data_IF_781126826266
#
_entry.id   IF_781126826266
#
_cell.length_a   1.000
_cell.length_b   1.000
_cell.length_c   1.000
_cell.angle_alpha   90.00
_cell.angle_beta   90.00
_cell.angle_gamma   90.00
#
_symmetry.space_group_name_H-M   'P 1'
#
loop_
_entity.id
_entity.type
_entity.pdbx_description
1 polymer ?
#
# COMPACT_ATOMS: atom_id res chain seq x y z
N UNK A 1 12.31 -6.57 24.07
CA UNK A 1 12.67 -6.81 22.54
C UNK A 1 11.97 -5.32 22.72
N UNK A 2 13.21 -5.10 21.96
CA UNK A 2 13.28 -2.93 21.33
C UNK A 2 11.93 -2.83 20.47
N UNK A 3 11.69 -1.73 20.66
CA UNK A 3 9.97 -1.78 19.95
C UNK A 3 10.35 -1.46 18.55
N UNK A 4 11.45 -1.20 17.44
CA UNK A 4 11.11 -1.39 16.69
C UNK A 4 11.45 -3.02 15.98
N UNK A 5 12.08 -3.87 17.06
CA UNK A 5 12.40 -5.18 16.65
C UNK A 5 10.80 -5.98 16.82
N UNK A 6 9.75 -5.40 17.48
CA UNK A 6 8.84 -6.25 17.81
C UNK A 6 8.22 -5.42 16.46
N UNK A 7 8.08 -4.00 15.97
CA UNK A 7 7.26 -3.56 14.73
C UNK A 7 6.89 -4.51 13.60
N UNK A 8 8.89 -4.82 13.44
CA UNK A 8 9.51 -5.04 12.45
C UNK A 8 8.72 -6.79 12.23
N UNK A 9 8.93 -7.50 13.15
CA UNK A 9 8.57 -8.77 13.78
C UNK A 9 6.84 -8.81 13.06
N UNK A 10 5.81 -8.12 14.06
CA UNK A 10 4.42 -8.19 13.52
C UNK A 10 4.50 -7.48 11.88
N UNK A 11 5.26 -7.03 11.19
CA UNK A 11 4.97 -6.63 9.83
C UNK A 11 5.68 -7.50 8.72
N UNK A 12 6.02 -8.58 9.46
CA UNK A 12 6.95 -9.91 8.08
C UNK A 12 5.41 -10.39 7.70
N UNK A 13 4.48 -10.96 8.51
CA UNK A 13 3.55 -11.68 7.73
C UNK A 13 2.28 -10.93 6.54
N UNK A 14 2.24 -9.09 7.27
CA UNK A 14 1.32 -8.15 6.37
C UNK A 14 2.81 -8.22 5.03
N UNK A 15 4.08 -8.66 5.14
CA UNK A 15 4.63 -8.02 3.80
C UNK A 15 4.36 -8.97 2.95
N UNK A 16 4.82 -10.26 3.32
CA UNK A 16 4.31 -11.64 2.92
C UNK A 16 3.28 -11.90 2.21
N UNK A 17 1.83 -11.54 2.61
CA UNK A 17 0.25 -11.26 1.59
C UNK A 17 1.03 -9.78 0.80
N UNK A 18 1.22 -8.80 0.97
CA UNK A 18 1.24 -8.15 0.22
C UNK A 18 2.53 -8.35 -1.03
N UNK A 19 3.05 -8.94 -1.34
CA UNK A 19 3.70 -9.22 -2.48
C UNK A 19 3.51 -10.28 -3.09
N UNK A 20 2.32 -11.08 -3.00
CA UNK A 20 1.34 -11.48 -4.24
C UNK A 20 0.29 -10.59 -4.26
N UNK A 21 -0.15 -9.57 -4.00
CA UNK A 21 -0.95 -8.47 -4.11
C UNK A 21 -0.38 -7.63 -5.25
N UNK A 22 0.70 -7.26 -4.75
CA UNK A 22 1.82 -5.80 -5.34
C UNK A 22 1.83 -6.44 -6.83
N UNK A 23 2.43 -7.81 -6.72
CA UNK A 23 2.59 -8.54 -7.91
C UNK A 23 1.93 -8.57 -9.09
N UNK A 24 0.90 -8.85 -8.59
CA UNK A 24 -0.51 -8.91 -9.39
C UNK A 24 -0.37 -7.53 -10.10
N UNK A 25 -0.45 -6.08 -8.86
CA UNK A 25 -0.60 -4.87 -9.61
C UNK A 25 0.44 -4.47 -10.25
N UNK A 26 1.30 -5.07 -10.08
CA UNK A 26 2.93 -4.43 -11.82
C UNK A 26 2.61 -5.11 -12.97
N UNK A 27 1.95 -6.42 -12.78
CA UNK A 27 1.57 -7.15 -13.87
C UNK A 27 0.34 -6.18 -14.44
N UNK A 28 -0.62 -5.97 -13.99
CA UNK A 28 -1.72 -5.51 -14.56
C UNK A 28 -1.51 -3.74 -14.97
N UNK A 29 -0.95 -3.24 -14.33
CA UNK A 29 -0.01 -1.95 -14.39
C UNK A 29 0.83 -2.15 -15.94
N UNK A 30 1.56 -2.44 -16.26
CA UNK A 30 2.27 -2.80 -17.18
C UNK A 30 1.69 -3.30 -18.25
N UNK A 31 0.48 -4.31 -18.10
CA UNK A 31 -0.18 -4.59 -19.05
C UNK A 31 -1.30 -3.96 -19.59
N UNK A 32 -1.60 -2.71 -18.78
CA UNK A 32 -2.53 -1.35 -19.45
C UNK A 32 -1.19 -0.09 -19.90
N UNK A 33 -0.43 -0.54 -19.81
CA UNK A 33 0.19 0.44 -21.18
C UNK A 33 1.01 1.58 -19.65
N UNK A 34 1.36 1.20 -18.38
CA UNK A 34 1.72 2.00 -17.80
C UNK A 34 3.49 1.28 -17.74
N UNK A 35 4.66 2.58 -17.68
CA UNK A 35 5.84 1.93 -18.40
C UNK A 35 5.99 1.54 -16.51
N UNK A 36 7.39 0.76 -16.66
CA UNK A 36 8.00 -0.20 -14.97
C UNK A 36 7.94 0.56 -14.26
N UNK A 37 8.65 1.99 -14.59
CA UNK A 37 9.39 3.19 -13.38
C UNK A 37 8.00 4.00 -13.03
N UNK A 38 6.99 4.14 -13.58
CA UNK A 38 6.37 4.82 -13.53
C UNK A 38 5.47 3.91 -12.02
N UNK A 39 5.46 2.94 -12.56
CA UNK A 39 4.01 1.84 -12.09
C UNK A 39 5.10 1.10 -10.57
N UNK A 40 6.20 0.88 -10.34
CA UNK A 40 7.08 0.76 -9.28
C UNK A 40 6.95 2.53 -8.63
N UNK A 41 7.00 3.82 -8.97
CA UNK A 41 6.80 4.98 -8.31
C UNK A 41 5.15 5.10 -7.75
N UNK A 42 4.17 4.46 -8.49
CA UNK A 42 2.68 4.79 -8.21
C UNK A 42 2.49 3.96 -6.32
N UNK A 43 3.45 2.67 -6.68
CA UNK A 43 3.01 2.00 -5.52
C UNK A 43 4.61 2.30 -4.36
N UNK A 44 5.60 3.04 -4.77
CA UNK A 44 5.84 4.01 -3.59
C UNK A 44 5.89 5.18 -3.14
N UNK A 45 4.71 5.77 -4.15
CA UNK A 45 4.01 7.26 -3.61
C UNK A 45 2.77 6.85 -2.72
N UNK A 46 2.31 5.70 -3.34
CA UNK A 46 0.61 5.89 -2.91
C UNK A 46 0.61 3.77 -2.57
N UNK A 47 0.54 3.75 -1.27
CA UNK A 47 0.40 1.97 0.01
C UNK A 47 -0.98 1.47 -0.43
N UNK A 48 -2.28 2.05 -1.61
CA UNK A 48 -3.42 1.63 -1.02
C UNK A 48 -4.29 0.75 -1.49
N UNK A 49 -3.69 -0.17 -2.17
CA UNK A 49 -4.24 -1.56 -2.96
C UNK A 49 -5.28 -1.09 -3.25
N UNK A 50 -6.36 -1.08 -3.37
CA UNK A 50 -7.53 -0.83 -3.73
C UNK A 50 -7.45 -0.18 -4.65
N UNK A 51 -7.15 1.33 -4.33
CA UNK A 51 -7.03 2.49 -4.83
C UNK A 51 -5.89 3.22 -5.95
N UNK A 52 -4.94 2.29 -5.88
CA UNK A 52 -4.35 2.07 -6.86
C UNK A 52 -4.58 0.83 -8.46
N UNK A 53 -5.51 0.07 -7.74
CA UNK A 53 -5.87 -1.11 -9.00
C UNK A 53 -7.30 -0.12 -9.94
N UNK A 54 -8.12 0.65 -8.89
CA UNK A 54 -8.84 1.68 -9.69
C UNK A 54 -8.27 2.58 -10.53
N UNK A 55 -7.24 3.14 -9.83
CA UNK A 55 -6.68 4.30 -10.20
C UNK A 55 -5.92 4.17 -11.89
N UNK A 56 -5.17 2.02 -11.92
CA UNK A 56 -5.10 1.99 -13.39
C UNK A 56 -5.94 1.80 -14.12
N UNK A 57 -7.03 1.43 -13.25
CA UNK A 57 -8.30 0.89 -14.21
C UNK A 57 -9.11 1.69 -14.99
N UNK A 58 -8.99 3.34 -14.02
CA UNK A 58 -10.02 4.66 -15.02
C UNK A 58 -8.89 5.17 -16.60
N UNK A 59 -7.35 5.09 -15.85
CA UNK A 59 -6.17 5.31 -16.60
C UNK A 59 -6.48 4.85 -18.40
N UNK A 60 -6.76 3.29 -18.00
CA UNK A 60 -6.90 1.95 -18.92
C UNK A 60 -8.23 2.39 -19.93
N UNK A 61 -9.08 3.06 -19.13
CA UNK A 61 -10.53 3.35 -19.88
C UNK A 61 -10.16 4.93 -20.21
N UNK A 62 -9.11 5.37 -20.54
CA UNK A 62 -8.89 6.69 -20.43
C UNK A 62 -10.16 7.85 -20.09
N UNK A 63 -10.22 7.10 -18.40
CA UNK A 63 -11.49 7.97 -17.61
C UNK A 63 -10.44 9.33 -17.49
N UNK A 64 -11.65 10.12 -16.71
CA UNK A 64 -11.22 11.47 -16.82
C UNK A 64 -10.70 11.85 -15.21
N UNK A 65 -9.87 13.01 -15.00
CA UNK A 65 -8.90 13.11 -13.91
C UNK A 65 -9.90 13.19 -12.20
N UNK A 66 -10.86 13.82 -12.65
CA UNK A 66 -12.29 13.63 -11.66
C UNK A 66 -12.48 12.41 -11.30
N UNK A 67 -13.18 11.60 -12.54
CA UNK A 67 -13.07 10.40 -12.22
C UNK A 67 -12.34 9.77 -11.37
N UNK A 68 -11.03 9.89 -11.80
CA UNK A 68 -10.25 9.24 -10.64
C UNK A 68 -9.78 9.89 -9.32
N UNK A 69 -10.02 11.39 -9.57
CA UNK A 69 -9.96 11.44 -7.96
C UNK A 69 -10.84 11.46 -7.49
N UNK A 70 -12.29 11.19 -7.59
CA UNK A 70 -13.58 10.84 -6.71
C UNK A 70 -13.39 9.70 -6.05
N UNK A 71 -13.25 8.82 -6.94
CA UNK A 71 -12.75 7.47 -7.18
C UNK A 71 -11.95 6.60 -5.96
N UNK A 72 -10.51 7.40 -5.95
CA UNK A 72 -9.74 7.40 -5.48
C UNK A 72 -9.92 8.00 -4.26
N UNK A 73 -10.54 8.82 -3.62
CA UNK A 73 -10.95 9.71 -2.68
C UNK A 73 -12.11 8.74 -1.67
N UNK A 74 -13.59 8.13 -2.68
CA UNK A 74 -13.52 7.66 -2.17
C UNK A 74 -13.15 6.20 -1.05
N UNK A 75 -12.92 5.40 -2.04
CA UNK A 75 -12.18 4.45 -1.74
C UNK A 75 -11.22 4.59 -0.44
N UNK A 76 -10.44 5.40 -0.45
CA UNK A 76 -9.33 5.94 0.23
C UNK A 76 -9.84 6.49 1.71
N UNK A 77 -10.98 6.87 1.81
CA UNK A 77 -11.60 7.97 2.69
C UNK A 77 -11.53 7.13 4.23
N UNK A 78 -11.78 6.08 4.18
CA UNK A 78 -11.63 4.95 5.14
C UNK A 78 -10.43 4.95 6.13
N UNK A 79 -9.45 5.11 5.22
CA UNK A 79 -7.94 5.43 5.70
C UNK A 79 -8.05 6.80 7.10
N UNK A 80 -8.85 7.85 6.52
CA UNK A 80 -8.78 8.89 7.34
C UNK A 80 -9.92 8.96 8.66
N UNK A 81 -10.50 8.00 8.76
CA UNK A 81 -11.26 7.33 9.93
C UNK A 81 -10.26 6.27 11.38
N UNK A 82 -9.21 5.34 10.06
CA UNK A 82 -8.41 4.62 10.96
C UNK A 82 -7.78 5.72 11.15
N UNK A 83 -6.74 6.26 10.49
CA UNK A 83 -5.77 7.31 11.19
C UNK A 83 -6.47 7.83 12.56
N UNK A 84 -7.90 8.31 12.45
CA UNK A 84 -8.56 9.46 12.96
C UNK A 84 -8.32 8.28 14.72
N UNK A 85 -8.34 7.10 14.20
CA UNK A 85 -8.69 6.43 15.68
C UNK A 85 -7.45 6.00 16.15
N UNK A 86 -6.58 5.31 15.27
CA UNK A 86 -5.20 5.73 15.79
C UNK A 86 -4.72 6.74 16.43
N UNK A 87 -5.16 8.03 16.02
CA UNK A 87 -4.05 9.02 16.58
C UNK A 87 -4.67 8.88 18.33
N UNK A 88 -5.64 8.77 18.84
CA UNK A 88 -6.26 8.46 20.17
C UNK A 88 -5.01 7.31 20.79
N UNK A 89 -4.12 6.68 20.46
CA UNK A 89 -3.53 5.34 20.74
C UNK A 89 -1.98 5.69 20.56
N UNK A 90 -1.75 6.71 19.80
CA UNK A 90 -0.21 7.17 19.90
C UNK A 90 0.17 7.58 21.19
N UNK A 91 1.27 7.65 21.09
CA UNK A 91 1.89 7.91 22.28
C UNK A 91 1.68 9.90 22.31
N UNK A 92 1.98 10.50 23.56
CA UNK A 92 1.30 12.51 23.12
C UNK A 92 2.80 12.59 23.01
N UNK A 93 3.76 12.35 23.28
CA UNK A 93 5.08 12.70 22.52
C UNK A 93 5.33 12.46 21.05
N UNK A 94 5.07 12.15 20.54
CA UNK A 94 4.56 11.84 18.97
C UNK A 94 4.68 13.51 18.48
N UNK A 95 5.84 13.40 17.74
CA UNK A 95 5.82 14.52 17.34
C UNK A 95 4.78 14.65 15.42
N UNK A 96 4.47 16.10 14.69
CA UNK A 96 3.62 16.17 14.07
C UNK A 96 4.53 15.48 12.48
N UNK A 97 5.30 15.51 12.55
CA UNK A 97 6.48 14.94 11.93
C UNK A 97 6.39 13.20 11.44
N UNK A 98 6.65 12.67 12.72
CA UNK A 98 6.49 11.05 13.07
C UNK A 98 4.77 10.66 12.43
N UNK A 99 3.97 11.28 13.48
CA UNK A 99 2.42 11.30 12.57
C UNK A 99 2.15 11.36 11.05
N UNK A 100 2.49 12.09 10.43
CA UNK A 100 2.56 12.40 8.86
C UNK A 100 3.33 11.18 8.46
N UNK A 101 4.50 10.49 8.43
CA UNK A 101 5.16 9.34 7.91
C UNK A 101 4.48 8.43 8.71
N UNK A 102 3.85 7.99 9.83
CA UNK A 102 2.81 6.85 9.86
C UNK A 102 2.01 6.91 9.12
N UNK A 103 1.26 8.11 9.08
CA UNK A 103 0.20 8.00 8.37
C UNK A 103 0.05 7.62 7.27
N UNK A 104 1.20 8.15 6.22
CA UNK A 104 1.29 7.62 5.17
C UNK A 104 1.45 6.16 5.02
N UNK A 105 1.60 5.47 6.17
CA UNK A 105 1.79 3.77 6.03
C UNK A 105 0.68 3.01 6.66
N UNK A 106 0.12 3.50 6.75
CA UNK A 106 -1.47 3.08 7.55
C UNK A 106 -2.24 2.17 6.38
N UNK A 107 -2.09 1.14 6.67
CA UNK A 107 -3.17 0.56 5.45
C UNK A 107 -3.98 -0.19 6.37
N UNK A 108 -5.25 -1.41 6.42
CA UNK A 108 -6.32 -1.78 7.08
C UNK A 108 -5.25 -2.52 7.58
N UNK A 109 -4.92 -3.46 7.60
CA UNK A 109 -3.30 -4.62 8.26
C UNK A 109 -2.86 -3.77 9.47
N UNK A 110 -1.92 -2.96 9.02
CA UNK A 110 -1.69 -2.25 9.87
C UNK A 110 -2.40 -1.32 10.93
N UNK A 111 -3.33 -1.03 10.68
CA UNK A 111 -5.03 -0.27 11.45
C UNK A 111 -4.93 -1.57 12.34
N UNK A 112 -5.14 -3.32 11.74
CA UNK A 112 -5.82 -3.80 12.79
C UNK A 112 -4.82 -4.69 13.75
N UNK A 113 -3.41 -4.56 13.27
CA UNK A 113 -2.19 -5.05 13.97
C UNK A 113 -1.85 -3.90 15.36
N UNK A 114 -2.09 -2.79 15.50
CA UNK A 114 -2.25 -1.63 15.88
C UNK A 114 -3.49 -1.36 17.23
N UNK A 115 -3.86 -1.63 16.08
CA UNK A 115 -5.27 -1.47 17.11
C UNK A 115 -5.66 -2.67 18.50
N UNK A 116 -4.86 -3.81 17.47
CA UNK A 116 -4.47 -4.93 19.00
C UNK A 116 -3.76 -4.69 19.87
N UNK A 117 -2.23 -3.72 20.01
CA UNK A 117 -1.68 -3.08 21.03
C UNK A 117 -2.82 -2.76 22.00
N UNK A 118 -2.06 -3.65 23.49
CA UNK A 118 -2.79 -2.89 25.08
C UNK A 118 -1.97 -1.97 25.05
N UNK A 119 -0.87 -1.33 24.50
CA UNK A 119 0.23 -0.40 25.11
C UNK A 119 -0.07 0.93 24.46
N UNK A 120 0.47 2.01 24.56
CA UNK A 120 0.54 3.00 23.68
C UNK A 120 1.24 2.76 22.74
N UNK A 121 0.99 3.26 21.34
CA UNK A 121 1.86 3.54 19.95
C UNK A 121 3.31 4.13 20.15
N UNK A 122 4.47 3.59 19.93
CA UNK A 122 5.35 4.47 20.28
C UNK A 122 5.29 4.59 18.46
N UNK A 123 6.55 5.81 18.05
CA UNK A 123 6.82 5.84 16.82
C UNK A 123 7.67 5.02 16.46
N UNK A 124 8.40 4.56 17.05
CA UNK A 124 9.36 3.29 16.77
C UNK A 124 9.02 1.95 16.63
N UNK A 125 8.26 1.72 17.43
CA UNK A 125 7.01 0.20 17.12
C UNK A 125 6.09 0.76 15.94
N UNK A 126 5.79 1.91 15.21
CA UNK A 126 5.18 2.23 14.42
C UNK A 126 5.64 1.79 13.19
N UNK A 127 7.14 2.56 12.76
CA UNK A 127 8.05 2.55 11.98
C UNK A 127 8.35 1.25 11.25
N UNK A 128 8.81 0.43 12.70
CA UNK A 128 9.20 -0.91 12.05
C UNK A 128 7.91 -1.70 11.67
N UNK A 129 6.83 -1.55 12.09
CA UNK A 129 5.43 -2.23 11.73
C UNK A 129 5.35 -1.81 9.79
N UNK A 130 5.60 -0.73 9.67
CA UNK A 130 5.24 -0.03 8.21
C UNK A 130 6.13 -0.57 7.35
N UNK A 131 7.59 -0.61 8.20
CA UNK A 131 8.71 -0.62 7.07
C UNK A 131 8.83 -2.05 5.95
N UNK A 132 8.50 -2.91 6.88
CA UNK A 132 8.59 -4.69 6.41
C UNK A 132 7.27 -4.54 4.92
N UNK A 133 6.25 -4.39 5.79
CA UNK A 133 4.86 -3.89 4.53
C UNK A 133 4.99 -3.07 3.45
N UNK A 134 5.47 -1.96 3.50
CA UNK A 134 6.13 -0.94 2.31
C UNK A 134 7.10 -1.31 1.43
N UNK A 135 8.13 -2.20 2.14
CA UNK A 135 9.14 -2.63 1.04
C UNK A 135 8.75 -3.67 0.41
N UNK A 136 8.06 -4.73 0.96
CA UNK A 136 6.83 -5.83 0.53
C UNK A 136 6.41 -5.43 -0.90
N UNK A 137 5.73 -4.21 -0.33
CA UNK A 137 4.78 -3.83 -1.95
C UNK A 137 5.24 -3.66 -2.71
N UNK A 138 6.42 -2.82 -2.61
CA UNK A 138 7.58 -1.99 -3.56
C UNK A 138 8.06 -3.07 -4.50
N UNK A 139 8.85 -3.93 -3.51
CA UNK A 139 9.56 -5.08 -4.41
C UNK A 139 8.33 -6.39 -4.99
N UNK A 140 7.22 -6.40 -4.78
CA UNK A 140 6.11 -7.36 -4.88
C UNK A 140 5.95 -6.68 -6.34
N UNK A 141 5.45 -4.94 -6.72
CA UNK A 141 5.54 -4.30 -7.54
C UNK A 141 6.40 -4.55 -8.70
N UNK A 142 7.77 -4.24 -8.77
CA UNK A 142 8.94 -4.15 -9.01
C UNK A 142 8.76 -5.94 -9.69
N UNK A 143 8.73 -6.71 -9.09
CA UNK A 143 8.82 -7.98 -9.92
C UNK A 143 7.47 -8.28 -10.66
N UNK A 144 6.51 -7.90 -10.42
CA UNK A 144 5.14 -8.00 -11.08
C UNK A 144 5.37 -7.10 -12.28
N UNK A 145 6.18 -6.05 -12.21
CA UNK A 145 5.98 -5.38 -12.99
C UNK A 145 7.10 -5.56 -14.37
N UNK A 146 8.36 -6.20 -14.03
CA UNK A 146 9.57 -6.89 -14.52
C UNK A 146 8.70 -7.75 -15.29
N UNK A 147 8.24 -9.01 -14.86
CA UNK A 147 7.65 -9.85 -14.88
C UNK A 147 6.51 -10.24 -16.28
N UNK A 148 6.21 -8.96 -16.35
CA UNK A 148 5.12 -8.74 -17.57
C UNK A 148 5.81 -8.40 -18.38
N UNK A 149 7.33 -7.59 -18.24
CA UNK A 149 8.02 -7.62 -19.50
C UNK A 149 8.43 -8.64 -20.58
N UNK A 150 8.62 -9.68 -19.79
CA UNK A 150 9.52 -11.41 -19.78
C UNK A 150 8.46 -12.44 -20.49
N UNK A 151 7.33 -12.64 -19.96
CA UNK A 151 6.17 -13.18 -20.29
C UNK A 151 5.54 -12.56 -21.43
N UNK A 152 5.18 -12.78 -22.74
CA UNK A 152 4.40 -12.69 -23.70
C UNK A 152 2.82 -12.78 -23.23
N UNK A 153 2.35 -11.29 -23.06
CA UNK A 153 0.86 -12.41 -22.66
C UNK A 153 0.08 -13.08 -23.98
N UNK A 154 0.08 -13.73 -24.18
CA UNK A 154 -1.45 -14.93 -24.61
C UNK A 154 -2.47 -13.78 -24.42
N UNK A 155 -2.52 -12.85 -25.20
CA UNK A 155 -4.34 -12.76 -25.10
C UNK A 155 -5.12 -13.83 -25.56
N UNK A 156 -5.26 -15.13 -24.83
CA UNK A 156 -6.48 -15.89 -24.70
C UNK A 156 -8.20 -14.64 -24.69
N UNK A 157 -8.19 -14.35 -25.92
CA UNK A 157 -9.46 -13.39 -25.79
C UNK A 157 -10.66 -14.49 -25.58
N UNK A 158 -10.88 -14.49 -24.69
CA UNK A 158 -12.00 -15.16 -24.00
C UNK A 158 -13.14 -14.23 -24.23
N UNK A 159 -13.76 -13.72 -25.33
CA UNK A 159 -14.79 -13.64 -25.72
C UNK A 159 -16.24 -14.46 -25.19
N UNK A 160 -17.00 -13.65 -24.20
CA UNK A 160 -18.02 -14.93 -23.77
C UNK A 160 -19.24 -12.90 -23.62
#
# INVERSE_FOLDING_TARGET
MNDWKRGLKKGIPIALGYLSVSFTFGVKAVNAGIPVWITILISVANVTSAGQFAGVAIMAAHGSYLEMAMTTFIINVRYMLMSFSLSQKVDKKMTLRQRLMIGYGITDEIFAVSSMETESLSARFMYGLITVPVFGWTVGTAAGALASQIMPVSYTHLTL
#
